data_IF_839165712065
#
_entry.id   IF_839165712065
#
_cell.length_a   1.000
_cell.length_b   1.000
_cell.length_c   1.000
_cell.angle_alpha   90.00
_cell.angle_beta   90.00
_cell.angle_gamma   90.00
#
_symmetry.space_group_name_H-M   'P 1'
#
loop_
_entity.id
_entity.type
_entity.pdbx_description
1 polymer ?
#
# COMPACT_ATOMS: atom_id res chain seq x y z
N UNK A 1 -2.40 -15.24 -5.77
CA UNK A 1 -3.29 -14.19 -6.91
C UNK A 1 -2.83 -14.59 -8.14
N UNK A 2 -4.15 -13.89 -8.99
CA UNK A 2 -3.74 -13.89 -10.56
C UNK A 2 -3.02 -12.66 -11.00
N UNK A 3 -2.63 -12.85 -12.20
CA UNK A 3 -2.32 -11.12 -12.69
C UNK A 3 -3.68 -10.68 -12.84
N UNK A 4 -3.99 -9.33 -12.72
CA UNK A 4 -5.04 -8.77 -12.49
C UNK A 4 -5.08 -8.19 -13.69
N UNK A 5 -6.27 -7.58 -14.83
CA UNK A 5 -6.59 -6.78 -15.82
C UNK A 5 -6.43 -5.26 -15.23
N UNK A 6 -6.83 -4.94 -13.97
CA UNK A 6 -6.84 -3.57 -13.64
C UNK A 6 -5.85 -3.02 -13.71
N UNK A 7 -4.80 -3.58 -13.07
CA UNK A 7 -3.52 -3.09 -12.97
C UNK A 7 -2.54 -3.19 -14.10
N UNK A 8 -2.53 -4.08 -15.11
CA UNK A 8 -2.31 -4.01 -16.19
C UNK A 8 -2.62 -2.83 -17.27
N UNK A 9 -4.14 -2.64 -16.77
CA UNK A 9 -4.22 -1.47 -17.93
C UNK A 9 -3.94 -0.20 -17.36
N UNK A 10 -3.61 0.32 -16.33
CA UNK A 10 -3.37 1.53 -15.37
C UNK A 10 -1.72 1.66 -15.18
N UNK A 11 -1.20 0.47 -15.51
CA UNK A 11 0.37 0.36 -15.17
C UNK A 11 1.23 1.79 -15.30
N UNK A 12 0.52 2.15 -17.18
CA UNK A 12 1.36 3.31 -17.65
C UNK A 12 1.15 4.91 -16.48
N UNK A 13 -0.35 5.39 -16.71
CA UNK A 13 -0.88 6.17 -15.31
C UNK A 13 -0.29 6.03 -13.65
N UNK A 14 -0.30 4.72 -13.15
CA UNK A 14 0.76 4.57 -11.76
C UNK A 14 1.96 5.14 -12.10
N UNK A 15 3.14 4.74 -13.27
CA UNK A 15 4.01 5.37 -13.45
C UNK A 15 4.45 6.86 -13.19
N UNK A 16 3.18 7.36 -13.84
CA UNK A 16 3.71 8.92 -13.84
C UNK A 16 2.33 10.08 -12.62
N UNK A 17 2.00 9.14 -11.45
CA UNK A 17 1.55 9.39 -10.75
C UNK A 17 2.12 10.11 -9.65
N UNK A 18 2.57 11.45 -9.58
CA UNK A 18 3.17 12.02 -8.57
C UNK A 18 2.88 11.96 -7.15
N UNK A 19 1.65 11.47 -6.54
CA UNK A 19 1.02 10.79 -5.52
C UNK A 19 2.43 9.79 -5.04
N UNK A 20 2.47 8.62 -6.30
CA UNK A 20 2.99 7.44 -5.86
C UNK A 20 4.25 7.41 -5.69
N UNK A 21 4.77 8.74 -6.72
CA UNK A 21 6.43 8.97 -6.82
C UNK A 21 6.90 10.15 -5.79
N UNK A 22 6.34 10.62 -4.93
CA UNK A 22 6.66 11.93 -3.99
C UNK A 22 5.93 11.85 -3.04
N UNK A 23 4.52 11.46 -2.80
CA UNK A 23 3.47 10.95 -1.69
C UNK A 23 4.00 11.07 0.05
N UNK A 24 3.71 12.16 0.85
CA UNK A 24 3.99 12.48 1.88
C UNK A 24 3.89 10.98 2.89
N UNK A 25 3.07 9.55 2.53
CA UNK A 25 3.46 8.97 3.12
C UNK A 25 4.41 7.91 2.74
N UNK A 26 5.04 8.12 1.37
CA UNK A 26 6.28 7.52 1.00
C UNK A 26 7.42 8.14 2.10
N UNK A 27 7.55 9.39 2.01
CA UNK A 27 8.83 10.24 2.88
C UNK A 27 8.80 9.95 4.35
N UNK A 28 7.16 9.96 4.97
CA UNK A 28 7.33 9.20 6.12
C UNK A 28 7.58 7.95 6.08
N UNK A 29 7.68 6.67 5.18
CA UNK A 29 7.72 5.59 5.75
C UNK A 29 9.38 5.26 5.45
N UNK A 30 10.14 6.10 4.95
CA UNK A 30 11.59 6.31 4.54
C UNK A 30 12.04 6.86 5.95
N UNK A 31 11.53 7.96 6.40
CA UNK A 31 11.89 8.48 7.70
C UNK A 31 12.39 7.25 9.09
N UNK A 32 11.21 6.16 8.72
CA UNK A 32 11.43 5.22 9.41
C UNK A 32 12.30 4.07 9.45
N UNK A 33 12.83 3.60 8.19
CA UNK A 33 13.73 3.54 7.81
C UNK A 33 15.26 3.25 8.50
N UNK A 34 16.26 2.32 9.37
CA UNK A 34 17.11 1.80 9.81
C UNK A 34 18.25 2.86 9.79
N UNK A 35 19.07 3.17 10.42
CA UNK A 35 20.34 3.97 9.30
C UNK A 35 21.17 2.73 8.70
N UNK A 36 21.22 1.28 8.93
CA UNK A 36 21.75 0.38 8.67
C UNK A 36 20.64 -0.87 7.73
N UNK A 37 20.83 -0.74 6.67
CA UNK A 37 19.86 -1.98 6.10
C UNK A 37 21.08 -2.71 4.85
N UNK A 38 21.06 -3.79 4.94
CA UNK A 38 22.00 -4.39 3.70
C UNK A 38 20.98 -5.02 2.80
N UNK A 39 19.80 -5.59 3.13
CA UNK A 39 18.83 -6.25 2.00
C UNK A 39 17.38 -5.74 2.58
N UNK A 40 16.80 -5.45 1.51
CA UNK A 40 15.47 -5.12 1.72
C UNK A 40 14.42 -5.63 0.53
N UNK A 41 13.25 -5.85 1.12
CA UNK A 41 12.18 -6.29 -0.12
C UNK A 41 11.06 -5.31 0.48
N UNK A 42 10.39 -5.22 -0.83
CA UNK A 42 9.24 -4.59 -1.41
C UNK A 42 8.47 -5.07 -2.11
N UNK A 43 7.40 -5.23 -1.10
CA UNK A 43 6.25 -6.14 -1.52
C UNK A 43 4.84 -5.38 -2.12
N UNK A 44 4.85 -5.83 -3.13
CA UNK A 44 3.65 -5.35 -4.33
C UNK A 44 3.87 -4.27 -4.42
N UNK A 45 5.28 -4.19 -5.01
CA UNK A 45 6.21 -2.67 -5.46
C UNK A 45 5.42 -1.98 -6.44
N UNK A 46 4.62 -2.70 -7.65
CA UNK A 46 4.22 -1.75 -8.29
C UNK A 46 4.74 -1.20 -9.85
N UNK A 47 5.29 -0.01 -9.77
CA UNK A 47 5.98 0.72 -10.61
C UNK A 47 7.29 0.86 -10.03
N UNK A 48 7.54 0.48 -8.78
CA UNK A 48 9.10 0.22 -7.92
C UNK A 48 9.45 1.53 -7.63
N UNK A 49 8.49 2.72 -6.93
CA UNK A 49 9.06 3.84 -5.83
C UNK A 49 9.18 3.75 -4.65
N UNK A 50 9.06 2.69 -3.72
CA UNK A 50 9.44 2.53 -2.84
C UNK A 50 10.88 1.43 -3.11
N UNK A 51 10.81 1.03 -3.83
CA UNK A 51 12.47 0.05 -3.98
C UNK A 51 13.22 1.01 -4.43
N UNK A 52 13.10 2.03 -5.16
CA UNK A 52 13.70 3.36 -5.64
C UNK A 52 14.28 4.23 -4.41
N UNK A 53 13.46 4.17 -3.41
CA UNK A 53 14.11 4.68 -2.39
C UNK A 53 14.61 4.55 -1.39
N UNK A 54 14.42 2.90 -1.31
CA UNK A 54 15.00 2.02 -0.55
C UNK A 54 16.46 1.70 -1.25
N UNK A 55 16.51 1.89 -2.17
CA UNK A 55 17.94 1.76 -3.01
C UNK A 55 19.19 2.48 -2.90
N UNK A 56 18.78 3.89 -2.46
CA UNK A 56 19.27 4.77 -1.44
C UNK A 56 20.29 4.80 -0.51
N UNK A 57 19.60 3.54 -0.03
CA UNK A 57 20.11 3.21 1.61
C UNK A 57 20.33 1.96 1.68
N UNK A 58 20.21 1.05 0.74
CA UNK A 58 20.24 -0.21 1.07
C UNK A 58 21.32 -0.72 -0.05
N UNK A 59 22.36 -2.41 0.46
CA UNK A 59 22.85 -2.66 -0.84
C UNK A 59 22.30 -3.26 -1.68
N UNK A 60 21.28 -3.91 -1.56
CA UNK A 60 20.45 -4.70 -2.23
C UNK A 60 19.10 -4.49 -1.99
N UNK A 61 17.99 -4.66 -2.82
CA UNK A 61 16.42 -4.71 -2.81
C UNK A 61 15.58 -5.69 -3.62
N UNK A 62 15.41 -6.19 -3.14
CA UNK A 62 14.09 -7.08 -4.27
C UNK A 62 12.62 -6.62 -3.68
N UNK A 63 12.36 -6.61 -5.16
CA UNK A 63 10.62 -6.11 -5.59
C UNK A 63 10.12 -6.84 -5.64
N UNK A 64 9.09 -7.41 -5.44
CA UNK A 64 8.12 -8.22 -6.12
C UNK A 64 6.66 -7.78 -6.25
N UNK A 65 5.70 -7.94 -7.76
CA UNK A 65 5.44 -8.10 -7.99
C UNK A 65 4.68 -9.09 -8.77
N UNK A 66 3.00 -8.96 -8.79
CA UNK A 66 2.21 -9.97 -9.36
C UNK A 66 2.61 -9.63 -10.75
N UNK A 67 2.03 -8.02 -11.52
CA UNK A 67 1.63 -7.93 -12.60
C UNK A 67 2.70 -7.33 -13.14
N UNK A 68 3.23 -8.25 -14.45
CA UNK A 68 3.75 -7.78 -15.21
C UNK A 68 4.30 -6.51 -16.06
N UNK A 69 3.28 -5.94 -16.29
CA UNK A 69 2.81 -4.55 -16.64
C UNK A 69 3.42 -3.70 -15.82
N UNK A 70 3.22 -3.67 -14.61
CA UNK A 70 4.00 -2.81 -13.18
C UNK A 70 5.27 -3.02 -13.49
N UNK A 71 5.99 -4.08 -13.31
CA UNK A 71 7.20 -4.15 -13.27
C UNK A 71 7.87 -3.85 -14.28
N UNK A 72 7.66 -4.39 -15.31
CA UNK A 72 7.85 -3.41 -17.34
C UNK A 72 7.95 -1.80 -17.19
N UNK A 73 7.34 -1.53 -16.33
CA UNK A 73 6.80 0.12 -15.97
C UNK A 73 8.11 0.75 -15.13
N UNK A 74 8.54 -0.40 -13.87
CA UNK A 74 9.38 -0.05 -13.20
C UNK A 74 10.64 -0.41 -13.42
N UNK A 75 11.19 -1.85 -14.54
CA UNK A 75 12.81 -1.43 -15.54
C UNK A 75 12.79 -0.50 -16.38
N UNK A 76 11.57 0.25 -16.80
CA UNK A 76 12.30 1.35 -17.55
C UNK A 76 12.06 2.53 -16.43
N UNK A 77 11.80 2.87 -15.69
CA UNK A 77 12.35 4.17 -14.77
C UNK A 77 13.60 3.72 -14.08
N UNK A 78 13.66 2.35 -13.76
CA UNK A 78 14.76 1.95 -12.74
C UNK A 78 16.44 2.13 -13.86
N UNK A 79 16.00 1.84 -15.24
CA UNK A 79 17.01 2.35 -16.38
C UNK A 79 17.31 3.61 -16.48
N UNK A 80 16.39 4.41 -16.95
CA UNK A 80 16.22 6.33 -16.69
C UNK A 80 17.05 6.89 -15.69
N UNK A 81 16.87 6.05 -14.52
CA UNK A 81 17.23 6.59 -13.26
C UNK A 81 18.53 6.10 -12.78
N UNK A 82 18.94 5.43 -13.99
CA UNK A 82 20.08 4.57 -13.48
C UNK A 82 20.28 3.51 -12.19
N UNK A 83 19.25 3.49 -11.09
CA UNK A 83 19.54 2.59 -10.77
C UNK A 83 20.07 1.24 -10.36
N UNK A 84 20.96 0.39 -10.18
CA UNK A 84 22.08 -1.06 -10.32
C UNK A 84 21.26 -1.68 -9.05
N UNK A 85 21.05 -1.37 -8.24
CA UNK A 85 20.68 -2.54 -6.97
C UNK A 85 19.84 -2.46 -6.47
N UNK A 86 18.31 -2.85 -7.12
CA UNK A 86 16.68 -3.26 -7.52
C UNK A 86 16.70 -4.45 -8.20
N UNK A 87 16.21 -5.64 -7.95
CA UNK A 87 16.01 -6.71 -8.68
C UNK A 87 14.46 -6.83 -8.66
N UNK A 88 14.15 -6.47 -9.62
CA UNK A 88 12.20 -7.12 -9.57
C UNK A 88 11.89 -8.75 -9.77
N UNK A 89 11.41 -8.87 -9.38
CA UNK A 89 10.80 -10.80 -9.20
C UNK A 89 9.28 -10.67 -9.56
N UNK A 90 8.61 -11.22 -10.70
CA UNK A 90 7.48 -11.61 -10.82
C UNK A 90 6.80 -12.99 -9.75
N UNK A 91 6.07 -12.69 -8.42
CA UNK A 91 5.95 -13.17 -7.71
C UNK A 91 4.85 -13.10 -7.16
N UNK A 92 3.99 -14.18 -6.13
CA UNK A 92 3.26 -13.67 -5.55
C UNK A 92 3.65 -13.86 -4.30
N UNK A 93 3.98 -12.69 -3.49
CA UNK A 93 4.38 -13.06 -1.78
C UNK A 93 3.82 -14.35 -0.81
N UNK A 94 2.91 -14.81 -0.99
CA UNK A 94 2.33 -15.96 -0.11
C UNK A 94 3.13 -17.38 -0.48
N UNK A 95 3.52 -17.26 -1.73
CA UNK A 95 4.57 -18.76 -2.25
C UNK A 95 5.57 -17.77 -2.37
N UNK A 96 5.94 -16.46 -1.98
CA UNK A 96 7.96 -16.32 -2.11
C UNK A 96 8.61 -16.83 -0.95
N UNK A 97 9.88 -17.82 -1.87
CA UNK A 97 10.78 -18.58 -0.89
C UNK A 97 11.76 -17.72 -0.83
N UNK A 98 13.24 -17.72 -0.12
CA UNK A 98 14.25 -17.33 -0.27
C UNK A 98 15.21 -17.82 1.07
N UNK A 99 16.40 -18.17 0.92
CA UNK A 99 16.97 -18.40 1.86
C UNK A 99 17.91 -17.00 2.54
N UNK A 100 17.94 -16.05 1.96
CA UNK A 100 18.64 -14.90 2.72
C UNK A 100 17.23 -14.28 3.37
N UNK A 101 17.51 -13.65 4.45
CA UNK A 101 16.32 -12.94 5.27
C UNK A 101 16.76 -11.46 5.06
N UNK A 102 15.67 -10.61 5.37
CA UNK A 102 15.68 -9.10 5.18
C UNK A 102 15.90 -8.39 6.16
N UNK A 103 16.62 -7.11 6.03
CA UNK A 103 16.47 -6.05 7.37
C UNK A 103 15.50 -5.55 7.20
N UNK A 104 14.82 -5.06 6.17
CA UNK A 104 13.26 -4.34 5.99
C UNK A 104 12.95 -5.17 4.83
N UNK A 105 11.42 -5.16 5.38
CA UNK A 105 10.43 -5.35 3.95
C UNK A 105 9.35 -3.89 4.19
N UNK A 106 8.97 -3.22 3.43
CA UNK A 106 8.33 -2.46 3.28
C UNK A 106 7.12 -2.98 2.33
N UNK A 107 5.99 -2.18 2.66
CA UNK A 107 4.53 -2.51 1.84
C UNK A 107 3.95 -1.21 1.62
N UNK A 108 3.78 -0.60 0.71
CA UNK A 108 3.13 0.48 0.26
C UNK A 108 1.90 0.56 0.02
N UNK A 109 1.07 0.73 0.41
CA UNK A 109 -0.81 0.94 -0.71
C UNK A 109 -0.84 -0.19 -1.16
N UNK A 110 -0.61 -1.47 -0.77
CA UNK A 110 -0.77 -2.74 -1.46
C UNK A 110 -1.56 -3.76 -0.42
N UNK A 111 -1.59 -3.46 0.66
CA UNK A 111 -1.84 -4.14 2.28
C UNK A 111 -3.15 -4.42 1.88
N UNK A 112 -4.05 -3.46 1.65
CA UNK A 112 -5.60 -4.05 1.00
C UNK A 112 -6.21 -4.66 0.17
N UNK A 113 -5.04 -5.50 -0.63
CA UNK A 113 -5.22 -5.81 -1.99
C UNK A 113 -4.96 -7.47 -1.08
N UNK A 114 -4.44 -7.98 -0.20
CA UNK A 114 -4.07 -8.97 0.72
C UNK A 114 -5.45 -9.58 0.89
N UNK A 115 -5.66 -10.66 0.78
CA UNK A 115 -6.99 -11.56 1.37
C UNK A 115 -6.93 -11.93 2.73
N UNK A 116 -5.70 -12.46 3.08
CA UNK A 116 -5.48 -13.27 4.35
C UNK A 116 -4.22 -12.33 5.00
N UNK A 117 -4.24 -10.95 5.53
CA UNK A 117 -3.31 -9.63 6.25
C UNK A 117 -2.44 -10.51 7.77
N UNK A 118 -3.42 -11.36 7.86
CA UNK A 118 -2.18 -12.28 9.14
C UNK A 118 -1.62 -13.17 8.45
N UNK A 119 -1.60 -13.55 7.77
CA UNK A 119 -0.82 -14.45 6.87
C UNK A 119 0.59 -13.86 5.89
N UNK A 120 -0.26 -12.68 5.68
CA UNK A 120 1.01 -11.55 5.33
C UNK A 120 2.12 -11.14 6.35
N UNK A 121 1.70 -10.54 7.75
CA UNK A 121 2.42 -10.49 8.41
C UNK A 121 3.07 -11.52 9.20
N UNK A 122 2.63 -12.50 9.17
CA UNK A 122 3.64 -13.59 9.72
C UNK A 122 4.43 -13.90 8.59
N UNK A 123 4.14 -14.49 7.82
CA UNK A 123 5.24 -14.76 6.60
C UNK A 123 6.44 -13.66 6.36
N UNK A 124 6.24 -12.13 6.44
CA UNK A 124 6.72 -11.27 7.00
C UNK A 124 7.75 -10.98 7.93
N UNK A 125 7.50 -11.80 8.87
CA UNK A 125 8.36 -12.33 10.31
C UNK A 125 9.22 -13.13 10.13
N UNK A 126 8.62 -14.07 9.21
CA UNK A 126 9.53 -15.12 8.65
C UNK A 126 10.79 -14.90 8.03
N UNK A 127 10.19 -13.94 6.84
CA UNK A 127 11.14 -13.04 5.95
C UNK A 127 12.55 -12.38 7.21
N UNK A 128 12.18 -11.49 7.87
CA UNK A 128 12.81 -10.41 8.48
C UNK A 128 14.17 -11.33 9.12
N UNK A 129 15.08 -10.85 9.14
CA UNK A 129 16.35 -11.30 10.93
C UNK A 129 15.68 -10.43 11.86
N UNK A 130 15.95 -11.38 12.90
CA UNK A 130 15.69 -10.71 14.61
C UNK A 130 15.39 -9.41 14.33
N UNK A 131 16.64 -8.57 14.29
CA UNK A 131 16.57 -7.23 14.84
C UNK A 131 15.73 -6.42 13.20
N UNK A 132 15.22 -7.10 12.69
CA UNK A 132 14.42 -6.50 11.36
C UNK A 132 13.32 -5.79 11.60
N UNK A 133 12.62 -5.14 10.22
CA UNK A 133 11.56 -3.95 10.41
C UNK A 133 10.90 -4.10 9.16
N UNK A 134 9.66 -4.51 9.71
CA UNK A 134 8.57 -4.10 9.10
C UNK A 134 8.08 -3.07 8.54
N UNK A 135 7.66 -1.93 7.56
CA UNK A 135 7.89 -0.84 7.58
C UNK A 135 6.30 -1.12 6.25
N UNK A 136 4.90 -0.76 6.50
CA UNK A 136 4.42 -0.25 5.91
C UNK A 136 2.91 0.95 6.30
N UNK A 137 2.62 1.06 5.10
CA UNK A 137 1.78 2.54 4.81
C UNK A 137 0.82 1.90 3.99
N UNK A 138 -0.35 2.09 4.63
CA UNK A 138 -1.45 1.80 3.73
C UNK A 138 -2.56 2.68 4.26
N UNK A 139 -4.05 2.96 3.27
CA UNK A 139 -5.04 3.22 3.95
C UNK A 139 -5.74 2.50 5.06
N UNK A 140 -6.34 3.35 5.65
CA UNK A 140 -7.06 3.12 7.35
C UNK A 140 -9.06 3.87 6.87
N UNK A 141 -9.33 2.67 7.19
CA UNK A 141 -11.12 3.00 7.57
C UNK A 141 -11.68 3.77 8.67
N UNK A 142 -12.17 4.82 8.73
CA UNK A 142 -12.04 5.73 10.03
C UNK A 142 -12.92 4.62 11.15
N UNK A 143 -12.76 4.92 12.71
CA UNK A 143 -13.60 4.33 13.27
C UNK A 143 -14.88 4.37 13.53
N UNK A 144 -15.51 5.82 12.79
CA UNK A 144 -16.34 6.19 13.08
C UNK A 144 -17.35 5.58 11.75
N UNK A 145 -16.84 4.78 10.47
CA UNK A 145 -17.36 4.12 9.70
C UNK A 145 -17.54 2.50 9.98
N UNK A 146 -19.07 2.91 10.48
CA UNK A 146 -19.17 1.13 11.13
C UNK A 146 -19.81 0.05 10.26
N UNK A 147 -20.42 0.84 9.31
CA UNK A 147 -21.07 0.02 7.54
C UNK A 147 -20.17 -0.34 6.64
N UNK A 148 -18.79 -0.55 6.94
CA UNK A 148 -17.93 -0.20 6.16
C UNK A 148 -17.82 0.01 4.45
N UNK A 149 -18.72 1.57 4.67
CA UNK A 149 -18.92 2.20 3.45
C UNK A 149 -17.57 2.73 2.15
N UNK A 150 -16.20 2.97 3.49
CA UNK A 150 -15.33 3.31 2.49
C UNK A 150 -14.61 2.21 1.33
N UNK A 151 -14.71 0.57 2.33
CA UNK A 151 -14.49 -0.42 1.42
C UNK A 151 -15.12 -0.50 0.21
N UNK A 152 -16.60 -0.54 0.72
CA UNK A 152 -17.81 -0.62 -0.47
C UNK A 152 -17.42 0.12 -1.47
N UNK A 153 -17.20 1.42 -1.57
CA UNK A 153 -17.14 2.56 -1.87
C UNK A 153 -15.17 1.83 -3.01
N UNK A 154 -14.54 1.91 -2.05
CA UNK A 154 -13.06 1.72 -2.98
C UNK A 154 -13.61 0.12 -3.74
N UNK A 155 -13.99 -0.64 -3.58
CA UNK A 155 -14.60 -1.87 -4.63
C UNK A 155 -15.11 -1.45 -5.56
N UNK A 156 -15.74 -0.72 -6.32
CA UNK A 156 -17.06 0.22 -7.06
C UNK A 156 -15.15 0.66 -7.72
N UNK A 157 -14.50 1.43 -6.99
CA UNK A 157 -13.44 1.91 -7.97
C UNK A 157 -12.41 1.27 -8.84
N UNK A 158 -12.11 0.38 -7.52
CA UNK A 158 -11.13 -1.03 -8.12
C UNK A 158 -11.62 -2.41 -7.24
N UNK A 159 -11.79 -3.02 -8.44
CA UNK A 159 -12.40 -4.63 -8.42
C UNK A 159 -11.43 -5.37 -7.66
N UNK A 160 -9.91 -4.87 -7.31
CA UNK A 160 -8.80 -5.84 -6.67
C UNK A 160 -8.93 -5.46 -5.05
N UNK A 161 -9.54 -4.29 -4.95
CA UNK A 161 -9.84 -4.01 -3.35
C UNK A 161 -10.76 -5.32 -2.84
N UNK A 162 -9.93 -6.09 -1.72
CA UNK A 162 -10.64 -6.70 -0.84
C UNK A 162 -10.83 -6.10 0.83
N UNK A 163 -10.29 -5.40 1.34
CA UNK A 163 -10.56 -4.47 2.68
C UNK A 163 -8.91 -3.68 3.29
N UNK A 164 -9.38 -2.49 3.10
CA UNK A 164 -8.83 -1.64 4.64
C UNK A 164 -9.07 -1.63 5.87
N UNK A 165 -8.25 -2.17 6.68
CA UNK A 165 -8.33 -2.24 8.19
C UNK A 165 -8.79 -0.64 8.63
N UNK A 166 -9.53 -0.85 9.78
CA UNK A 166 -8.84 0.43 10.80
C UNK A 166 -8.25 0.12 11.76
N UNK A 167 -7.39 1.32 12.49
CA UNK A 167 -6.35 1.51 12.96
C UNK A 167 -6.42 0.71 14.21
N UNK A 168 -7.48 0.40 14.97
CA UNK A 168 -7.34 -0.74 15.91
C UNK A 168 -7.01 -2.45 15.38
N UNK A 169 -7.44 -2.83 14.25
CA UNK A 169 -7.48 -4.22 13.56
C UNK A 169 -6.55 -4.11 13.11
N UNK A 170 -5.82 -2.96 12.38
CA UNK A 170 -4.36 -3.29 12.04
C UNK A 170 -3.04 -3.04 12.97
N UNK A 171 -3.58 -2.31 14.21
CA UNK A 171 -2.60 -2.64 15.27
C UNK A 171 -2.39 -3.99 16.12
N UNK A 172 -4.01 -4.44 15.98
CA UNK A 172 -4.16 -5.85 16.25
C UNK A 172 -3.39 -7.17 15.63
N UNK A 173 -3.86 -6.87 14.49
CA UNK A 173 -3.58 -7.89 13.28
C UNK A 173 -1.66 -7.64 13.54
N UNK A 174 -1.01 -7.34 13.39
CA UNK A 174 0.54 -6.76 13.44
C UNK A 174 0.93 -7.67 14.83
N UNK A 175 0.03 -6.85 15.75
CA UNK A 175 0.28 -7.78 17.52
C UNK A 175 0.57 -9.47 17.70
N UNK A 176 -0.54 -9.76 17.40
CA UNK A 176 -1.21 -11.41 16.80
C UNK A 176 -0.29 -11.67 15.89
N UNK A 177 0.49 -11.37 15.23
CA UNK A 177 1.55 -12.04 13.86
C UNK A 177 2.75 -11.84 14.79
N UNK A 178 2.96 -11.29 16.09
CA UNK A 178 4.45 -11.03 16.55
C UNK A 178 5.21 -10.25 16.34
N UNK A 179 4.25 -9.01 16.23
CA UNK A 179 5.51 -7.90 16.04
C UNK A 179 5.33 -6.98 17.44
N UNK A 180 6.32 -6.22 17.46
CA UNK A 180 5.97 -5.02 18.70
C UNK A 180 6.18 -3.55 17.77
N UNK A 181 5.54 -2.27 17.73
CA UNK A 181 5.16 -1.08 17.11
C UNK A 181 6.22 -0.88 17.70
N UNK A 182 6.63 -0.47 16.83
CA UNK A 182 8.43 1.05 16.86
C UNK A 182 7.71 2.41 16.78
N UNK A 183 7.01 1.92 15.61
CA UNK A 183 6.29 3.85 15.59
C UNK A 183 4.89 3.29 14.83
N UNK A 184 3.45 4.27 14.84
CA UNK A 184 2.96 4.40 14.09
C UNK A 184 2.74 5.77 14.03
N UNK A 185 1.86 5.93 12.73
CA UNK A 185 1.31 7.46 12.25
C UNK A 185 0.47 7.52 11.51
N UNK A 186 -0.42 8.45 11.86
CA UNK A 186 -1.75 8.43 10.46
C UNK A 186 -1.37 9.94 9.87
N UNK A 187 -1.34 9.71 9.09
CA UNK A 187 -1.74 10.33 7.55
C UNK A 187 -2.66 11.03 7.13
N UNK A 188 -2.80 11.82 7.14
CA UNK A 188 -4.80 12.02 6.60
C UNK A 188 -3.90 13.61 5.54
N UNK A 189 -4.91 13.21 4.13
CA UNK A 189 -5.12 13.80 2.94
C UNK A 189 -6.22 14.18 3.05
N UNK A 190 -6.91 15.58 2.68
CA UNK A 190 -7.85 16.27 2.33
C UNK A 190 -7.87 16.00 0.65
N UNK A 191 -8.79 15.68 -0.20
CA UNK A 191 -8.39 15.64 -1.62
C UNK A 191 -10.24 15.55 -2.44
N UNK A 192 -10.37 16.36 -3.32
CA UNK A 192 -11.21 16.45 -4.25
C UNK A 192 -11.94 14.62 -4.72
N UNK A 193 -13.07 14.29 -4.93
CA UNK A 193 -13.17 13.36 -5.32
C UNK A 193 -12.92 12.97 -6.39
N UNK A 194 -12.55 13.30 -7.61
CA UNK A 194 -11.92 13.16 -9.09
C UNK A 194 -10.27 12.39 -8.44
N UNK A 195 -9.56 13.54 -7.93
CA UNK A 195 -8.02 13.17 -6.74
C UNK A 195 -8.14 11.89 -6.38
N UNK A 196 -9.51 11.54 -5.63
CA UNK A 196 -9.60 9.94 -5.04
C UNK A 196 -9.20 9.16 -6.15
N UNK A 197 -10.55 9.36 -7.11
CA UNK A 197 -10.93 8.65 -8.10
C UNK A 197 -9.63 7.90 -8.97
N UNK A 198 -8.87 8.61 -9.25
CA UNK A 198 -7.62 8.19 -9.78
C UNK A 198 -6.82 7.16 -9.76
N UNK A 199 -6.45 6.74 -10.23
CA UNK A 199 -6.44 6.74 -12.03
C UNK A 199 -7.60 6.55 -12.85
N UNK A 200 -8.74 5.82 -12.29
CA UNK A 200 -10.00 5.56 -12.61
C UNK A 200 -10.73 7.09 -13.44
N UNK A 201 -11.56 7.14 -14.28
CA UNK A 201 -11.62 8.01 -14.97
C UNK A 201 -13.14 8.30 -14.83
N UNK A 202 -13.75 9.44 -14.32
CA UNK A 202 -14.72 10.07 -13.75
C UNK A 202 -16.15 9.77 -14.66
N UNK A 203 -15.90 9.17 -15.61
CA UNK A 203 -17.30 8.96 -16.58
C UNK A 203 -17.13 7.49 -17.07
N UNK A 204 -15.89 7.29 -16.86
CA UNK A 204 -15.94 5.24 -16.81
C UNK A 204 -16.94 4.47 -16.18
N UNK A 205 -17.34 3.19 -16.21
CA UNK A 205 -18.30 2.54 -15.79
C UNK A 205 -18.19 2.50 -13.76
N UNK A 206 -16.88 2.41 -13.56
CA UNK A 206 -16.13 2.51 -11.94
C UNK A 206 -17.01 3.48 -11.68
N UNK A 207 -16.32 5.32 -12.29
CA UNK A 207 -16.54 5.99 -12.03
C UNK A 207 -17.79 6.85 -11.59
N UNK A 208 -18.89 6.23 -12.71
CA UNK A 208 -20.06 5.98 -12.53
C UNK A 208 -20.52 5.33 -11.44
N UNK A 209 -20.46 4.66 -11.21
CA UNK A 209 -20.91 3.17 -10.29
C UNK A 209 -20.57 3.86 -8.46
N UNK A 210 -19.29 4.97 -8.40
CA UNK A 210 -18.91 5.54 -7.37
C UNK A 210 -19.79 6.68 -7.24
N UNK A 211 -19.67 7.56 -7.94
CA UNK A 211 -21.19 8.67 -7.99
C UNK A 211 -22.65 8.27 -7.46
N UNK A 212 -23.25 7.07 -7.99
CA UNK A 212 -24.23 6.42 -7.73
C UNK A 212 -24.14 6.03 -6.15
N UNK A 213 -23.54 5.24 -5.71
CA UNK A 213 -22.89 4.97 -4.42
C UNK A 213 -23.25 6.15 -3.93
N UNK A 214 -22.22 7.27 -3.70
CA UNK A 214 -22.64 8.38 -2.77
C UNK A 214 -23.74 8.69 -2.90
N UNK A 215 -24.33 8.46 -4.22
CA UNK A 215 -25.75 9.14 -4.03
C UNK A 215 -26.56 8.83 -3.36
N UNK A 216 -26.41 7.22 -3.13
CA UNK A 216 -27.50 6.65 -1.93
C UNK A 216 -27.75 6.80 -0.34
N UNK A 217 -25.94 7.17 -0.10
CA UNK A 217 -26.02 7.65 1.31
C UNK A 217 -26.40 8.74 1.84
N UNK A 218 -26.73 9.03 3.14
CA UNK A 218 -27.06 10.15 3.71
C UNK A 218 -25.81 10.69 4.15
N UNK A 219 -25.94 12.20 4.80
CA UNK A 219 -24.76 13.10 4.96
C UNK A 219 -24.16 12.27 6.55
N UNK A 220 -24.85 11.53 7.17
CA UNK A 220 -24.40 11.32 8.45
C UNK A 220 -23.72 10.15 7.92
N UNK A 221 -24.10 9.00 6.94
CA UNK A 221 -23.20 8.10 6.47
C UNK A 221 -21.87 8.47 5.65
N UNK A 222 -21.77 9.38 4.92
CA UNK A 222 -21.26 10.48 4.10
C UNK A 222 -20.17 10.59 5.16
N UNK A 223 -20.13 11.17 6.13
CA UNK A 223 -19.43 12.03 7.60
C UNK A 223 -18.85 11.11 8.25
N UNK A 224 -19.23 9.97 8.61
CA UNK A 224 -18.60 8.26 9.14
C UNK A 224 -17.54 8.41 8.28
N UNK A 225 -17.66 7.92 6.39
CA UNK A 225 -16.47 7.91 6.05
C UNK A 225 -15.34 8.56 5.72
N UNK A 226 -15.79 9.89 6.28
CA UNK A 226 -14.86 11.06 5.68
C UNK A 226 -15.20 12.27 4.73
N UNK A 227 -16.48 11.42 3.82
CA UNK A 227 -16.76 12.05 3.28
C UNK A 227 -17.54 13.40 2.86
N UNK A 228 -17.08 14.66 2.35
CA UNK A 228 -17.93 15.94 2.27
C UNK A 228 -18.63 16.12 1.37
N UNK A 229 -20.57 15.68 1.21
CA UNK A 229 -21.16 16.28 0.00
C UNK A 229 -21.03 17.50 -0.31
N UNK A 230 -20.90 18.83 -0.11
CA UNK A 230 -20.55 19.75 -0.05
C UNK A 230 -19.51 20.18 -0.55
N UNK A 231 -18.40 19.99 -0.05
CA UNK A 231 -17.37 20.15 -1.18
C UNK A 231 -16.57 19.43 -2.43
N UNK A 232 -17.55 18.07 -2.39
CA UNK A 232 -17.32 16.98 -3.36
C UNK A 232 -16.09 16.34 -2.90
N UNK A 233 -15.56 16.21 -1.86
CA UNK A 233 -14.14 15.72 -1.03
C UNK A 233 -14.47 14.40 0.10
N UNK A 234 -13.36 13.80 0.03
CA UNK A 234 -12.96 13.50 1.24
C UNK A 234 -11.23 13.41 1.90
N UNK A 235 -11.60 12.85 2.98
CA UNK A 235 -10.04 12.91 4.18
C UNK A 235 -9.75 11.38 3.96
N UNK A 236 -9.09 11.29 3.00
CA UNK A 236 -8.18 9.76 2.93
C UNK A 236 -6.88 9.82 4.24
N UNK A 237 -7.66 8.22 5.27
CA UNK A 237 -6.26 8.42 6.27
C UNK A 237 -5.36 7.34 5.69
N UNK A 238 -4.07 7.03 5.96
CA UNK A 238 -3.14 5.99 5.96
C UNK A 238 -2.41 5.99 7.01
N UNK A 239 -2.45 5.23 7.93
CA UNK A 239 -1.48 4.06 8.78
C UNK A 239 -0.12 4.16 8.11
N UNK A 240 0.91 4.59 8.91
CA UNK A 240 2.12 4.37 8.93
C UNK A 240 2.82 3.84 9.81
N UNK A 241 3.32 2.56 9.57
CA UNK A 241 3.76 2.02 11.00
C UNK A 241 5.48 1.32 10.78
N UNK A 242 6.17 1.35 11.69
CA UNK A 242 7.57 0.89 11.45
C UNK A 242 7.21 -0.07 13.14
N UNK A 243 7.37 -1.68 12.38
CA UNK A 243 7.03 -3.01 13.87
C UNK A 243 8.84 -3.99 13.66
N UNK A 244 9.41 -4.12 14.74
CA UNK A 244 10.25 -5.50 14.82
C UNK A 244 9.10 -6.42 14.87
N UNK A 245 10.00 -8.20 14.60
CA UNK A 245 9.64 -8.91 15.11
C UNK A 245 9.99 -9.26 16.33
N UNK A 246 9.03 -9.61 17.65
CA UNK A 246 9.31 -10.31 18.89
C UNK A 246 10.11 -11.15 18.82
N UNK A 247 10.98 -11.09 19.65
CA UNK A 247 11.59 -12.69 19.57
C UNK A 247 10.95 -14.05 20.25
N UNK A 248 11.41 -15.52 20.08
CA UNK A 248 10.32 -16.15 20.24
C UNK A 248 10.62 -15.94 22.13
#
# INVERSE_FOLDING_TARGET
MSDNPFFNNYAGQYSKNESFKSGNDLKILMSLLPEKVHRALDVATGTGFVAFELSKRCESVVALDLTEAMLSEAKKLMSSNKITNVEFEKSDYYSYTTFQKFDAIACRRALHHFDNKELFFKKSKELLVEDGVLLVSDMIVAETDKNDLLNKLERKRDPTHVAALNEGEFMFSLKSAGFRIIKSIIDREQMSFEKWLSPVETNSVNGIECKKFLNTLSDDELKSMLFDRKTNSMTKQRMIVAAAPVAP
#
